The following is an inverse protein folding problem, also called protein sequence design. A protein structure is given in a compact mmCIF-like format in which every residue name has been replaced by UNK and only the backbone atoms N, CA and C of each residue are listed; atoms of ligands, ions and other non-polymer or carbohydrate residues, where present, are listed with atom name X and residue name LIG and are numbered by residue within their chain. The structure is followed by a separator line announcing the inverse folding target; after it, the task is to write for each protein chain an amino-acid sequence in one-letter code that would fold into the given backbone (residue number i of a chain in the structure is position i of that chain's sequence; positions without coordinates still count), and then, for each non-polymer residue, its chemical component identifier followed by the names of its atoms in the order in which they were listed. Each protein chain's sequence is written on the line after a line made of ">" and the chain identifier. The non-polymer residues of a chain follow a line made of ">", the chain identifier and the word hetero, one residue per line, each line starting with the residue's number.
data_IF_815840085211
#
_entry.id   IF_815840085211
#
_cell.length_a   1.000
_cell.length_b   1.000
_cell.length_c   1.000
_cell.angle_alpha   90.00
_cell.angle_beta   90.00
_cell.angle_gamma   90.00
#
_symmetry.space_group_name_H-M   'P 1'
#
loop_
_entity.id
_entity.type
_entity.pdbx_description
1 polymer ?
#
# COMPACT_ATOMS: atom_id res chain seq x y z
N UNK A 1 6.12 -10.26 18.58
CA UNK A 1 7.22 -9.56 17.85
C UNK A 1 7.89 -9.70 16.57
N UNK A 2 8.02 -11.52 15.93
CA UNK A 2 8.57 -11.71 14.98
C UNK A 2 7.78 -11.66 13.67
N UNK A 3 6.43 -11.71 13.65
CA UNK A 3 5.34 -11.66 12.79
C UNK A 3 5.52 -10.01 11.78
N UNK A 4 5.32 -9.17 13.40
CA UNK A 4 5.41 -7.54 12.82
C UNK A 4 6.55 -7.51 12.01
N UNK A 5 7.61 -8.28 12.17
CA UNK A 5 9.11 -7.96 11.45
C UNK A 5 9.39 -8.91 9.96
N UNK A 6 8.45 -10.08 9.89
CA UNK A 6 8.27 -10.49 8.75
C UNK A 6 7.46 -9.97 7.67
N UNK A 7 6.25 -9.45 8.16
CA UNK A 7 5.63 -8.73 7.45
C UNK A 7 6.06 -7.50 6.70
N UNK A 8 6.47 -6.54 8.00
CA UNK A 8 7.55 -5.31 7.40
C UNK A 8 8.80 -5.52 6.37
N UNK A 9 9.39 -6.77 7.01
CA UNK A 9 10.26 -6.96 5.76
C UNK A 9 10.03 -8.15 4.10
N UNK A 10 8.88 -8.45 4.06
CA UNK A 10 8.36 -8.81 2.95
C UNK A 10 7.70 -7.53 2.61
N UNK A 11 6.78 -6.61 2.69
CA UNK A 11 6.57 -5.93 2.38
C UNK A 11 7.68 -4.91 1.33
N UNK A 12 8.57 -4.81 2.59
CA UNK A 12 9.81 -4.12 2.02
C UNK A 12 10.50 -4.49 0.72
N UNK A 13 10.69 -5.82 0.52
CA UNK A 13 11.09 -6.22 -0.46
C UNK A 13 9.95 -6.49 -2.04
N UNK A 14 8.55 -6.46 -1.39
CA UNK A 14 7.83 -6.25 -2.12
C UNK A 14 7.69 -4.45 -3.19
N UNK A 15 7.40 -3.69 -2.37
CA UNK A 15 7.93 -2.84 -2.71
C UNK A 15 9.23 -2.38 -3.74
N UNK A 16 10.53 -3.30 -3.53
CA UNK A 16 11.66 -2.70 -3.49
C UNK A 16 12.10 -3.43 -5.22
N UNK A 17 11.02 -4.05 -5.07
CA UNK A 17 11.19 -5.34 -6.99
C UNK A 17 10.54 -4.21 -7.80
N UNK A 18 9.25 -3.29 -7.61
CA UNK A 18 9.02 -2.10 -8.76
C UNK A 18 10.31 -0.70 -9.27
N UNK A 19 11.13 -1.02 -7.53
CA UNK A 19 11.97 0.18 -8.19
C UNK A 19 13.37 -0.18 -8.72
N UNK A 20 13.59 -1.57 -8.18
CA UNK A 20 15.04 -2.90 -9.22
C UNK A 20 14.59 -2.98 -10.71
N UNK A 21 13.69 -3.56 -10.74
CA UNK A 21 13.08 -4.15 -12.16
C UNK A 21 12.70 -2.92 -13.16
N UNK A 22 11.68 -2.24 -13.11
CA UNK A 22 11.27 -1.21 -13.36
C UNK A 22 11.19 0.35 -12.67
N UNK A 23 12.72 1.06 -12.83
CA UNK A 23 12.57 2.28 -12.28
C UNK A 23 11.98 3.19 -13.22
N UNK A 24 11.49 3.32 -14.32
CA UNK A 24 11.46 3.83 -15.85
C UNK A 24 9.57 4.20 -15.24
N UNK A 25 9.00 3.01 -15.17
CA UNK A 25 7.63 3.11 -14.79
C UNK A 25 7.13 3.79 -13.47
N UNK A 26 7.51 3.91 -12.64
CA UNK A 26 7.69 4.05 -11.40
C UNK A 26 7.69 5.75 -11.49
N UNK A 27 8.15 6.40 -12.00
CA UNK A 27 8.65 7.50 -12.13
C UNK A 27 7.39 8.25 -13.12
N UNK A 28 6.98 7.31 -14.08
CA UNK A 28 5.60 8.11 -15.01
C UNK A 28 4.48 7.79 -14.02
N UNK A 29 4.37 6.68 -13.54
CA UNK A 29 3.35 6.28 -12.25
C UNK A 29 3.11 7.69 -11.14
N UNK A 30 4.66 7.71 -10.87
CA UNK A 30 4.71 9.16 -9.92
C UNK A 30 4.26 10.45 -10.13
N UNK A 31 4.23 10.58 -11.84
CA UNK A 31 4.20 12.29 -12.90
C UNK A 31 2.38 12.06 -12.59
N UNK A 32 2.02 10.65 -13.21
CA UNK A 32 0.50 10.87 -13.24
C UNK A 32 -0.10 10.81 -11.53
N UNK A 33 0.53 10.57 -10.11
CA UNK A 33 -0.01 11.01 -9.04
C UNK A 33 -0.02 12.57 -8.53
N UNK A 34 0.90 12.65 -9.15
CA UNK A 34 1.22 14.46 -9.24
C UNK A 34 0.04 15.37 -10.05
N UNK A 35 -0.59 14.47 -11.29
CA UNK A 35 -1.47 15.34 -11.77
C UNK A 35 -2.72 15.22 -11.26
N UNK A 36 -3.24 14.26 -9.96
CA UNK A 36 -4.65 13.65 -9.57
C UNK A 36 -4.23 14.79 -7.95
N UNK A 37 -5.52 16.09 -8.28
CA UNK A 37 -5.51 16.74 -7.08
C UNK A 37 -5.48 16.25 -5.80
N UNK A 38 -5.02 16.90 -5.05
CA UNK A 38 -5.03 16.75 -3.94
C UNK A 38 -5.96 15.88 -2.38
N UNK A 39 -7.13 16.64 -3.04
CA UNK A 39 -8.49 16.12 -2.16
C UNK A 39 -8.65 14.80 -2.90
N UNK A 40 -8.32 14.47 -4.01
CA UNK A 40 -8.76 12.84 -4.28
C UNK A 40 -7.92 11.98 -4.02
N UNK A 41 -6.71 12.14 -3.91
CA UNK A 41 -5.17 11.61 -3.75
C UNK A 41 -5.60 11.31 -1.50
N UNK A 42 -6.11 12.25 -1.13
CA UNK A 42 -6.84 12.01 0.53
C UNK A 42 -7.99 11.76 0.23
N UNK A 43 -8.56 11.86 -0.71
CA UNK A 43 -10.09 10.30 -0.21
C UNK A 43 -9.72 8.90 -0.74
N UNK A 44 -8.92 9.10 -1.82
CA UNK A 44 -8.19 7.65 -1.89
C UNK A 44 -7.51 6.59 -0.90
N UNK A 45 -6.67 7.78 0.00
CA UNK A 45 -5.94 7.69 1.10
C UNK A 45 -7.41 6.80 2.02
N UNK A 46 -8.03 7.79 2.55
CA UNK A 46 -8.68 7.40 3.65
C UNK A 46 -9.47 6.39 3.60
N UNK A 47 -9.89 5.99 1.68
CA UNK A 47 -10.67 4.90 1.32
C UNK A 47 -10.18 3.60 1.86
N UNK A 48 -8.43 3.82 1.23
CA UNK A 48 -7.68 2.30 1.19
C UNK A 48 -7.68 2.55 2.64
N UNK A 49 -7.24 3.28 3.76
CA UNK A 49 -7.28 3.07 5.01
C UNK A 49 -8.59 2.25 5.65
N UNK A 50 -9.87 2.63 4.97
CA UNK A 50 -11.16 2.16 5.37
C UNK A 50 -11.06 0.77 5.50
N UNK A 51 -10.83 0.90 4.28
CA UNK A 51 -10.85 -0.69 3.18
C UNK A 51 -10.14 -1.81 3.62
N UNK A 52 -8.45 -1.39 4.45
CA UNK A 52 -7.69 -1.92 5.05
C UNK A 52 -8.36 -2.25 6.16
N UNK A 53 -8.74 -1.65 7.27
CA UNK A 53 -9.54 -1.64 8.09
C UNK A 53 -10.41 -2.79 8.77
N UNK A 54 -11.26 -2.76 7.62
CA UNK A 54 -12.22 -3.70 7.28
C UNK A 54 -12.07 -5.06 7.24
N UNK A 55 -11.07 -5.23 6.09
CA UNK A 55 -10.75 -6.70 5.88
C UNK A 55 -9.46 -6.73 7.15
N UNK A 56 -9.30 -6.19 8.11
CA UNK A 56 -8.33 -6.62 9.10
C UNK A 56 -9.23 -7.36 10.00
N UNK A 57 -10.60 -6.17 10.39
CA UNK A 57 -11.60 -7.02 11.20
C UNK A 57 -12.75 -7.90 10.68
N UNK A 58 -12.30 -7.82 9.08
CA UNK A 58 -13.12 -9.59 8.81
C UNK A 58 -11.83 -10.98 9.21
N UNK A 59 -11.09 -10.79 8.49
CA UNK A 59 -10.22 -11.66 8.67
C UNK A 59 -9.72 -12.08 10.29
N UNK A 60 -9.70 -10.79 11.30
CA UNK A 60 -9.49 -10.89 12.67
C UNK A 60 -10.80 -12.20 12.84
N UNK A 61 -12.05 -11.67 12.65
CA UNK A 61 -13.31 -12.09 13.20
C UNK A 61 -13.66 -13.76 12.73
N UNK A 62 -13.09 -14.22 11.57
CA UNK A 62 -13.11 -15.30 11.29
C UNK A 62 -12.04 -16.16 11.76
N UNK A 63 -11.38 -15.82 12.68
CA UNK A 63 -10.23 -16.59 13.50
C UNK A 63 -10.52 -16.70 14.56
N UNK A 64 -11.63 -16.23 14.95
CA UNK A 64 -12.53 -16.45 15.88
C UNK A 64 -13.49 -17.72 15.91
#
# INVERSE_FOLDING_TARGET
>A
MVFAFTVLAVVLIVEGIPYFAFPHRVKEWARLLEEIPEKNLRAMGLAAMVFGLVLLYALSFYRH
#
